data_IF_864867827791
#
_entry.id   IF_864867827791
#
_cell.length_a   1.000
_cell.length_b   1.000
_cell.length_c   1.000
_cell.angle_alpha   90.00
_cell.angle_beta   90.00
_cell.angle_gamma   90.00
#
_symmetry.space_group_name_H-M   'P 1'
#
loop_
_entity.id
_entity.type
_entity.pdbx_description
1 polymer ?
#
# COMPACT_ATOMS: atom_id res chain seq x y z
N UNK A 1 10.04 11.21 27.07
CA UNK A 1 9.88 9.94 27.08
C UNK A 1 8.94 9.12 25.89
N UNK A 2 8.71 9.97 25.24
CA UNK A 2 8.36 8.42 23.89
C UNK A 2 9.43 8.34 23.23
N UNK A 3 10.51 8.49 22.73
CA UNK A 3 11.48 7.86 22.37
C UNK A 3 12.29 6.37 22.51
N UNK A 4 12.11 6.39 24.20
CA UNK A 4 12.82 5.39 25.08
C UNK A 4 11.86 3.91 24.57
N UNK A 5 10.31 4.42 24.67
CA UNK A 5 9.43 3.34 24.45
C UNK A 5 9.55 3.03 22.66
N UNK A 6 9.85 3.35 21.68
CA UNK A 6 9.79 3.45 20.39
C UNK A 6 10.75 2.35 20.33
N UNK A 7 11.75 2.45 20.83
CA UNK A 7 13.24 2.00 20.74
C UNK A 7 12.93 0.52 21.12
N UNK A 8 12.26 0.35 22.51
CA UNK A 8 12.31 -0.90 23.42
C UNK A 8 11.25 -1.62 22.67
N UNK A 9 10.25 -1.26 21.76
CA UNK A 9 9.44 -2.13 20.99
C UNK A 9 10.14 -2.64 20.14
N UNK A 10 10.55 -1.65 19.19
CA UNK A 10 11.31 -1.91 17.57
C UNK A 10 12.56 -3.19 18.44
N UNK A 11 13.19 -2.96 19.75
CA UNK A 11 14.41 -4.23 20.28
C UNK A 11 13.48 -5.58 20.39
N UNK A 12 12.21 -5.43 20.47
CA UNK A 12 11.90 -6.38 21.43
C UNK A 12 11.48 -7.10 19.61
N UNK A 13 10.80 -6.75 19.01
CA UNK A 13 10.40 -7.16 17.63
C UNK A 13 11.39 -7.72 16.82
N UNK A 14 12.68 -7.32 17.03
CA UNK A 14 14.38 -7.35 16.17
C UNK A 14 14.29 -8.88 17.29
N UNK A 15 14.60 -8.93 18.47
CA UNK A 15 15.01 -9.84 19.19
C UNK A 15 14.02 -11.53 18.90
N UNK A 16 12.75 -10.99 19.25
CA UNK A 16 11.30 -11.76 18.84
C UNK A 16 11.82 -12.66 17.74
N UNK A 17 11.97 -11.65 16.36
CA UNK A 17 12.29 -12.17 15.20
C UNK A 17 13.48 -12.82 15.05
N UNK A 18 14.92 -12.66 15.49
CA UNK A 18 15.59 -13.44 15.61
C UNK A 18 15.76 -14.73 16.10
N UNK A 19 14.82 -15.06 17.47
CA UNK A 19 14.61 -16.06 18.93
C UNK A 19 13.38 -17.28 17.48
N UNK A 20 12.80 -16.18 16.30
CA UNK A 20 11.92 -17.47 15.89
C UNK A 20 12.93 -17.57 14.68
N UNK A 21 13.53 -16.25 13.99
CA UNK A 21 14.51 -16.99 12.62
C UNK A 21 15.20 -18.81 13.54
N UNK A 22 16.08 -18.55 14.68
CA UNK A 22 16.81 -19.54 14.78
C UNK A 22 15.88 -20.96 15.15
N UNK A 23 14.89 -20.92 15.26
CA UNK A 23 13.65 -21.71 16.04
C UNK A 23 13.46 -22.36 14.27
N UNK A 24 13.07 -21.89 13.21
CA UNK A 24 12.96 -22.17 12.16
C UNK A 24 13.61 -21.66 11.18
N UNK A 25 14.99 -22.58 11.03
CA UNK A 25 16.04 -22.46 10.38
C UNK A 25 16.24 -22.44 8.56
N UNK A 26 15.35 -23.52 8.68
CA UNK A 26 14.81 -24.35 7.20
C UNK A 26 13.34 -24.22 6.80
N UNK A 27 12.92 -23.67 6.20
CA UNK A 27 11.57 -23.44 5.21
C UNK A 27 11.49 -23.44 4.10
N UNK A 28 10.34 -24.01 3.68
CA UNK A 28 10.10 -24.00 1.82
C UNK A 28 9.71 -22.20 1.50
N UNK A 29 10.10 -21.66 0.45
CA UNK A 29 9.20 -20.38 0.39
C UNK A 29 8.52 -21.01 -0.67
N UNK A 30 7.13 -20.64 -0.24
CA UNK A 30 6.20 -20.76 -1.04
C UNK A 30 5.74 -20.23 -3.01
N UNK A 31 5.69 -20.92 -3.40
CA UNK A 31 4.97 -19.69 -4.73
C UNK A 31 3.84 -18.89 -4.53
N UNK A 32 4.47 -17.38 -4.66
CA UNK A 32 3.42 -16.30 -4.67
C UNK A 32 2.74 -16.19 -5.80
N UNK A 33 1.64 -16.61 -5.97
CA UNK A 33 1.16 -17.00 -7.62
C UNK A 33 0.13 -15.59 -7.52
N UNK A 34 0.39 -14.72 -8.82
CA UNK A 34 -0.25 -13.17 -8.77
C UNK A 34 -0.43 -12.25 -7.50
N UNK A 35 0.90 -11.87 -6.68
CA UNK A 35 0.93 -11.42 -5.52
C UNK A 35 0.17 -9.99 -5.82
N UNK A 36 -0.40 -9.32 -4.90
CA UNK A 36 -1.74 -8.26 -5.25
C UNK A 36 -0.95 -6.90 -4.51
N UNK A 37 -0.58 -5.93 -4.91
CA UNK A 37 0.30 -4.92 -4.37
C UNK A 37 -0.88 -3.72 -4.58
N UNK A 38 -1.40 -2.99 -3.08
CA UNK A 38 -1.95 -1.96 -2.70
C UNK A 38 -1.21 -0.45 -2.98
N UNK A 39 -1.52 -0.05 -3.78
CA UNK A 39 -0.77 1.47 -3.82
C UNK A 39 -1.41 2.71 -3.97
N UNK A 40 -0.99 3.90 -3.18
CA UNK A 40 -1.62 4.79 -2.85
C UNK A 40 -0.51 5.54 -2.92
N UNK A 41 -1.59 7.16 -2.66
CA UNK A 41 -0.58 7.93 -1.98
C UNK A 41 -0.81 7.96 -0.07
N UNK A 42 0.16 7.99 0.90
CA UNK A 42 -0.26 7.68 2.19
C UNK A 42 -0.88 8.25 2.34
N UNK A 43 -1.89 7.84 3.36
CA UNK A 43 -3.17 8.57 3.96
C UNK A 43 -4.42 8.00 3.05
N UNK A 44 -4.52 7.82 1.83
CA UNK A 44 -5.43 7.64 1.11
C UNK A 44 -6.92 6.84 1.13
N UNK A 45 -6.66 5.73 2.54
CA UNK A 45 -7.22 4.73 3.17
C UNK A 45 -6.87 3.19 2.87
N UNK A 46 -5.54 3.32 2.31
CA UNK A 46 -5.39 2.08 1.79
C UNK A 46 -5.58 0.59 2.90
N UNK A 47 -5.34 1.41 4.06
CA UNK A 47 -4.99 0.25 5.24
C UNK A 47 -6.28 -0.39 5.59
N UNK A 48 -7.65 0.22 4.96
CA UNK A 48 -9.06 0.15 5.15
C UNK A 48 -9.15 -1.17 4.23
N UNK A 49 -8.61 -0.88 2.85
CA UNK A 49 -8.37 -1.75 2.14
C UNK A 49 -8.27 -3.09 2.31
N UNK A 50 -6.76 -2.98 2.91
CA UNK A 50 -6.03 -4.08 2.98
C UNK A 50 -6.61 -4.92 4.33
N UNK A 51 -7.06 -4.33 4.95
CA UNK A 51 -7.68 -4.91 6.71
C UNK A 51 -9.00 -5.55 6.06
N UNK A 52 -9.55 -5.10 5.14
CA UNK A 52 -10.69 -5.63 4.07
C UNK A 52 -10.27 -7.06 3.40
N UNK A 53 -9.66 -6.83 2.59
CA UNK A 53 -8.99 -8.35 2.05
C UNK A 53 -8.06 -9.19 2.45
N UNK A 54 -7.69 -8.59 3.60
CA UNK A 54 -7.02 -9.34 4.73
C UNK A 54 -7.77 -11.20 5.57
N UNK A 55 -9.33 -10.17 4.98
CA UNK A 55 -10.13 -11.40 5.51
C UNK A 55 -11.11 -12.10 4.65
N UNK A 56 -9.81 -12.53 3.26
CA UNK A 56 -10.59 -12.97 1.70
C UNK A 56 -9.64 -14.61 2.67
N UNK A 57 -10.68 -15.88 2.31
CA UNK A 57 -10.01 -17.10 2.10
C UNK A 57 -9.10 -17.05 1.21
N UNK A 58 -8.08 -17.85 1.51
CA UNK A 58 -6.96 -18.17 1.28
C UNK A 58 -5.29 -17.25 1.03
N UNK A 59 -5.97 -15.84 1.45
CA UNK A 59 -5.47 -14.85 1.22
C UNK A 59 -4.06 -14.68 2.52
N UNK A 60 -2.86 -14.31 2.17
CA UNK A 60 -2.27 -14.50 3.34
C UNK A 60 -1.18 -12.92 2.94
N UNK A 61 -0.75 -12.45 4.32
CA UNK A 61 0.03 -11.20 4.54
C UNK A 61 0.65 -10.73 5.37
N UNK A 62 1.29 -10.23 5.93
CA UNK A 62 2.31 -9.85 7.16
C UNK A 62 1.26 -9.30 8.44
N UNK A 63 0.99 -9.23 7.86
CA UNK A 63 -0.28 -8.13 9.22
C UNK A 63 -0.43 -6.60 9.19
N UNK A 64 1.28 -6.16 8.36
CA UNK A 64 1.44 -4.91 8.89
C UNK A 64 1.87 -4.21 7.59
N UNK A 65 3.32 -2.91 7.46
CA UNK A 65 3.93 -2.34 6.34
C UNK A 65 4.87 -3.28 6.61
N UNK A 66 5.03 -2.90 5.23
CA UNK A 66 6.78 -4.06 4.93
C UNK A 66 7.75 -2.92 4.73
N UNK A 67 7.84 -1.77 4.83
CA UNK A 67 8.98 -1.00 4.77
C UNK A 67 10.38 -1.20 5.01
N UNK A 68 10.34 -1.86 6.48
CA UNK A 68 11.26 -2.43 7.10
C UNK A 68 11.68 -3.34 6.67
N UNK A 69 11.14 -4.53 6.12
CA UNK A 69 11.41 -5.50 5.62
C UNK A 69 12.30 -5.56 4.15
N UNK A 70 11.79 -4.44 3.55
CA UNK A 70 13.08 -3.98 2.36
C UNK A 70 13.73 -3.30 2.62
N UNK A 71 13.92 -2.24 3.67
CA UNK A 71 14.51 -1.65 3.77
C UNK A 71 15.76 -1.70 4.52
N UNK A 72 15.74 -3.09 5.06
CA UNK A 72 16.71 -4.08 5.74
C UNK A 72 17.85 -4.66 4.78
N UNK A 73 17.31 -4.74 3.56
CA UNK A 73 18.62 -4.90 2.59
C UNK A 73 19.07 -3.39 2.07
N UNK A 74 20.44 -3.83 2.81
CA UNK A 74 21.20 -2.23 2.59
C UNK A 74 21.21 -2.08 1.42
N UNK A 75 21.58 -2.45 0.40
CA UNK A 75 21.22 -1.67 -0.94
C UNK A 75 20.16 -1.04 -1.40
N UNK A 76 18.90 -1.15 -0.24
CA UNK A 76 17.52 -0.84 -0.98
C UNK A 76 16.80 0.42 0.40
N UNK A 77 18.01 0.09 0.97
CA UNK A 77 17.69 1.40 2.33
C UNK A 77 17.98 2.58 1.17
N UNK A 78 17.46 4.25 1.37
CA UNK A 78 17.70 4.93 0.60
C UNK A 78 18.99 5.85 1.59
N UNK A 79 19.97 5.44 2.55
CA UNK A 79 21.39 5.79 2.97
C UNK A 79 21.94 5.39 1.68
N UNK A 80 22.10 4.40 1.67
CA UNK A 80 22.37 3.69 0.15
C UNK A 80 23.05 4.38 -1.28
N UNK A 81 21.98 5.32 -1.09
CA UNK A 81 21.83 6.68 -2.06
C UNK A 81 21.60 8.28 -1.84
N UNK A 82 22.60 8.61 -0.44
CA UNK A 82 22.61 9.53 -0.25
C UNK A 82 21.37 10.23 0.33
N UNK A 83 19.86 9.12 0.69
CA UNK A 83 18.53 9.48 0.77
C UNK A 83 17.98 10.62 -0.01
N UNK A 84 18.65 10.18 -1.01
CA UNK A 84 18.03 11.01 -2.57
C UNK A 84 16.29 10.41 -2.61
N UNK A 85 15.87 9.11 -2.07
CA UNK A 85 14.52 9.05 -2.05
C UNK A 85 13.97 7.45 -1.84
N UNK A 86 12.68 7.33 -1.85
CA UNK A 86 12.55 5.41 -1.66
C UNK A 86 12.17 4.75 -2.47
N UNK A 87 12.52 5.58 -4.15
CA UNK A 87 12.11 5.28 -5.07
C UNK A 87 13.43 3.88 -5.29
N UNK A 88 12.46 2.57 -6.27
CA UNK A 88 13.10 1.88 -6.45
C UNK A 88 12.73 0.92 -7.51
N UNK A 89 14.15 0.69 -8.39
CA UNK A 89 13.92 0.42 -10.07
C UNK A 89 14.15 -1.00 -10.33
N UNK A 90 13.51 -1.74 -11.69
CA UNK A 90 13.76 -2.94 -11.83
C UNK A 90 15.90 -3.19 -11.29
N UNK A 91 16.29 -2.44 -11.49
CA UNK A 91 17.94 -2.64 -11.41
C UNK A 91 17.98 -2.67 -9.58
N UNK A 92 17.47 -1.96 -8.83
CA UNK A 92 17.75 -2.76 -7.74
C UNK A 92 17.41 -4.02 -7.30
N UNK A 93 16.65 -5.14 -8.13
CA UNK A 93 16.62 -6.43 -7.84
C UNK A 93 17.15 -6.91 -8.59
N UNK A 94 18.03 -7.63 -8.08
CA UNK A 94 18.87 -8.92 -8.74
C UNK A 94 18.51 -10.41 -7.65
N UNK A 95 18.71 -11.53 -8.15
CA UNK A 95 18.47 -12.95 -7.76
C UNK A 95 18.69 -13.05 -6.18
N UNK A 96 19.79 -12.35 -5.71
CA UNK A 96 20.34 -12.52 -3.97
C UNK A 96 19.05 -12.03 -3.52
N UNK A 97 18.82 -10.15 -4.11
CA UNK A 97 18.06 -9.16 -3.66
C UNK A 97 16.58 -10.30 -3.45
N UNK A 98 15.92 -10.72 -4.59
CA UNK A 98 14.86 -11.51 -4.79
C UNK A 98 14.59 -12.52 -3.75
N UNK A 99 15.37 -13.40 -3.70
CA UNK A 99 15.70 -14.27 -2.48
C UNK A 99 15.30 -13.97 -1.30
N UNK A 100 16.40 -12.80 -1.07
CA UNK A 100 16.05 -12.38 0.43
C UNK A 100 14.82 -11.98 0.59
N UNK A 101 14.02 -11.52 -0.03
CA UNK A 101 12.45 -10.87 -0.16
C UNK A 101 11.51 -11.44 0.10
N UNK A 102 11.75 -12.47 -0.92
CA UNK A 102 10.38 -13.93 -0.85
C UNK A 102 10.92 -14.45 0.76
N UNK A 103 12.29 -15.04 0.78
CA UNK A 103 12.43 -15.19 2.42
C UNK A 103 11.87 -14.51 3.80
N UNK A 104 12.05 -13.47 3.33
CA UNK A 104 11.39 -12.27 4.41
C UNK A 104 10.01 -12.38 4.71
N UNK A 105 9.61 -12.05 3.50
CA UNK A 105 8.18 -12.34 3.51
C UNK A 105 7.60 -13.10 4.11
N UNK A 106 7.73 -14.82 3.62
CA UNK A 106 7.34 -16.04 4.06
C UNK A 106 7.50 -16.06 5.33
N UNK A 107 8.90 -15.54 6.18
CA UNK A 107 8.77 -15.69 7.70
C UNK A 107 7.82 -14.78 8.40
N UNK A 108 7.01 -14.02 7.12
CA UNK A 108 6.25 -13.10 8.90
C UNK A 108 4.72 -13.10 7.88
N UNK A 109 4.73 -14.21 7.28
CA UNK A 109 2.98 -14.57 6.35
C UNK A 109 2.13 -15.13 7.59
N UNK A 110 1.07 -14.33 7.97
CA UNK A 110 -0.21 -15.07 8.06
C UNK A 110 -1.19 -14.85 7.07
N UNK A 111 -2.69 -15.78 7.63
CA UNK A 111 -3.65 -15.56 7.00
C UNK A 111 -4.22 -15.31 8.01
N UNK A 112 -6.13 -15.02 7.78
CA UNK A 112 -6.70 -14.12 7.81
C UNK A 112 -7.18 -14.29 9.76
N UNK A 113 -6.81 -15.94 10.17
CA UNK A 113 -7.01 -16.14 11.18
C UNK A 113 -5.65 -16.09 12.24
N UNK A 114 -4.79 -15.02 11.74
CA UNK A 114 -3.46 -15.10 12.10
C UNK A 114 -2.96 -16.25 12.34
N UNK A 115 -2.73 -17.75 11.71
CA UNK A 115 -1.80 -18.35 11.74
C UNK A 115 -0.62 -18.20 10.90
N UNK A 116 0.50 -18.22 11.62
CA UNK A 116 1.35 -18.32 10.38
C UNK A 116 2.02 -18.98 9.51
N UNK A 117 2.45 -18.97 8.88
CA UNK A 117 2.94 -19.96 7.52
C UNK A 117 3.90 -20.84 8.14
N UNK A 118 4.87 -20.63 8.85
CA UNK A 118 6.48 -21.14 9.54
C UNK A 118 5.90 -21.95 10.63
N UNK A 119 4.69 -21.81 11.62
CA UNK A 119 4.55 -22.28 12.67
C UNK A 119 3.02 -23.38 12.09
N UNK A 120 2.88 -23.52 10.83
CA UNK A 120 2.09 -24.87 9.82
C UNK A 120 2.95 -25.59 10.14
N UNK A 121 2.48 -26.93 10.00
CA UNK A 121 3.28 -28.53 9.81
C UNK A 121 3.36 -28.11 8.63
N UNK A 122 4.61 -28.88 7.96
CA UNK A 122 5.25 -29.06 6.78
C UNK A 122 4.60 -29.43 5.93
N UNK A 123 4.05 -30.69 5.85
CA UNK A 123 2.31 -31.46 4.99
C UNK A 123 1.34 -30.47 4.65
N UNK A 124 1.50 -29.49 5.87
CA UNK A 124 0.09 -28.54 5.64
C UNK A 124 0.59 -26.90 5.10
N UNK A 125 1.74 -26.97 4.94
CA UNK A 125 1.82 -25.54 4.04
C UNK A 125 1.86 -25.56 2.84
N UNK A 126 0.48 -24.81 2.08
CA UNK A 126 0.56 -24.36 0.82
C UNK A 126 1.49 -24.00 0.04
N UNK A 127 1.50 -24.69 -0.58
CA UNK A 127 3.14 -24.67 -1.92
C UNK A 127 2.82 -23.44 -2.84
N UNK A 128 1.43 -22.96 -2.99
CA UNK A 128 1.01 -21.71 -3.59
C UNK A 128 0.46 -20.76 -2.85
N UNK A 129 1.07 -19.87 -2.83
CA UNK A 129 -0.33 -18.76 -1.92
C UNK A 129 -0.75 -17.16 -2.59
N UNK A 130 -1.74 -16.93 -2.44
CA UNK A 130 -2.25 -15.58 -2.55
C UNK A 130 -2.19 -14.36 -1.96
N UNK A 131 -1.11 -13.84 -1.82
CA UNK A 131 -0.51 -12.46 -1.20
C UNK A 131 -1.06 -11.26 -1.43
N UNK A 132 -1.30 -10.88 -0.03
CA UNK A 132 -1.30 -9.26 -0.47
C UNK A 132 -0.60 -8.66 0.11
N UNK A 133 -0.17 -7.13 0.20
CA UNK A 133 0.54 -6.29 0.94
C UNK A 133 0.08 -4.90 0.52
N UNK A 134 0.49 -4.05 1.42
CA UNK A 134 0.31 -2.73 1.46
C UNK A 134 1.61 -1.89 2.26
N UNK A 135 1.77 -1.12 1.65
CA UNK A 135 3.09 -0.50 2.35
C UNK A 135 3.16 1.44 1.32
N UNK A 136 2.27 2.30 1.92
CA UNK A 136 2.92 3.66 1.15
C UNK A 136 3.58 3.62 0.01
N UNK A 137 5.08 3.41 0.95
CA UNK A 137 6.53 3.52 0.11
C UNK A 137 6.40 2.77 -1.07
N UNK A 138 5.60 1.78 -1.72
CA UNK A 138 5.63 1.09 -2.35
C UNK A 138 4.56 1.79 -3.81
N UNK A 139 4.20 3.00 -3.62
CA UNK A 139 3.95 3.99 -4.55
C UNK A 139 5.03 4.16 -5.66
N UNK A 140 6.16 4.28 -5.12
CA UNK A 140 7.51 4.38 -5.33
C UNK A 140 8.25 3.74 -5.62
N UNK A 141 7.65 2.35 -6.11
CA UNK A 141 8.50 0.54 -5.98
C UNK A 141 7.75 0.06 -7.05
N UNK A 142 6.79 0.37 -7.69
CA UNK A 142 6.19 -0.54 -8.54
C UNK A 142 7.10 -1.25 -9.59
N UNK A 143 8.23 -0.63 -10.35
CA UNK A 143 8.69 -1.29 -11.34
C UNK A 143 9.81 -2.29 -10.79
N UNK A 144 10.36 -2.24 -9.39
CA UNK A 144 11.08 -3.23 -8.30
C UNK A 144 10.03 -4.40 -7.74
N UNK A 145 9.09 -3.71 -7.62
CA UNK A 145 8.05 -4.89 -7.11
C UNK A 145 7.49 -5.83 -7.89
N UNK A 146 7.70 -5.41 -9.68
CA UNK A 146 6.98 -6.12 -10.67
C UNK A 146 9.00 -7.10 -11.26
N UNK A 147 9.87 -6.46 -10.84
CA UNK A 147 11.01 -7.48 -10.97
C UNK A 147 11.18 -8.43 -10.22
N UNK A 148 10.31 -8.24 -8.72
CA UNK A 148 10.38 -9.38 -7.55
C UNK A 148 9.60 -10.12 -7.95
N UNK A 149 8.07 -9.52 -8.42
CA UNK A 149 7.44 -10.90 -8.71
C UNK A 149 6.76 -10.47 -9.62
N UNK A 150 6.96 -11.44 -11.05
CA UNK A 150 6.61 -11.09 -12.18
C UNK A 150 5.43 -10.85 -13.08
N UNK A 151 4.33 -11.38 -12.12
CA UNK A 151 3.18 -11.35 -12.27
C UNK A 151 2.20 -10.69 -11.45
N UNK A 152 3.18 -10.28 -10.57
CA UNK A 152 1.97 -9.21 -9.13
C UNK A 152 1.18 -8.19 -10.53
N UNK A 153 -0.29 -8.22 -9.31
CA UNK A 153 -1.43 -7.35 -9.77
C UNK A 153 -1.33 -6.46 -9.22
N UNK A 154 -1.58 -5.12 -9.38
CA UNK A 154 -1.63 -3.76 -8.42
C UNK A 154 -3.00 -3.18 -8.44
N UNK A 155 -3.30 -2.86 -7.07
CA UNK A 155 -4.12 -1.64 -6.57
C UNK A 155 -4.24 -0.65 -6.43
N UNK A 156 -4.84 0.51 -7.60
CA UNK A 156 -4.36 1.62 -7.15
C UNK A 156 -5.75 2.43 -6.65
N UNK A 157 -5.52 2.81 -5.10
CA UNK A 157 -6.40 3.33 -4.53
C UNK A 157 -5.99 4.87 -4.37
N UNK A 158 -6.75 5.59 -5.08
CA UNK A 158 -7.20 7.17 -5.05
C UNK A 158 -7.93 8.05 -4.08
N UNK A 159 -7.37 9.28 -3.34
CA UNK A 159 -8.18 10.16 -2.58
C UNK A 159 -7.96 11.08 -3.25
N UNK A 160 -9.42 12.01 -2.96
CA UNK A 160 -9.84 12.93 -3.06
C UNK A 160 -8.09 14.24 -2.96
N UNK A 161 -7.59 15.39 -3.74
CA UNK A 161 -6.47 15.54 -3.18
C UNK A 161 -6.84 16.57 -2.06
N UNK A 162 -7.72 17.49 -1.45
CA UNK A 162 -8.16 18.15 -0.33
C UNK A 162 -8.24 17.11 0.62
N UNK A 163 -8.85 16.08 0.71
CA UNK A 163 -9.12 15.21 1.99
C UNK A 163 -7.82 14.10 2.15
N UNK A 164 -6.85 14.09 1.21
CA UNK A 164 -5.51 13.51 1.06
C UNK A 164 -4.75 13.90 2.17
N UNK A 165 -4.60 15.37 1.09
CA UNK A 165 -3.41 16.40 2.09
C UNK A 165 -3.79 16.83 3.47
N UNK A 166 -4.94 16.99 3.49
CA UNK A 166 -5.67 17.57 4.70
C UNK A 166 -4.72 16.15 5.96
N UNK A 167 -5.40 14.93 5.43
CA UNK A 167 -5.07 14.26 6.15
C UNK A 167 -3.73 13.59 6.54
N UNK A 168 -2.70 14.25 5.47
CA UNK A 168 -1.18 14.12 5.35
C UNK A 168 -0.70 14.88 6.62
N UNK A 169 -1.08 15.92 6.72
CA UNK A 169 -1.13 17.19 7.49
C UNK A 169 -1.12 17.07 8.95
N UNK A 170 -2.55 16.53 9.46
CA UNK A 170 -2.63 15.53 9.83
C UNK A 170 -1.39 14.68 10.33
N UNK A 171 -1.15 13.66 9.88
CA UNK A 171 -0.49 12.86 10.03
C UNK A 171 1.03 13.27 10.49
N UNK A 172 1.64 14.60 9.65
CA UNK A 172 2.76 15.16 10.13
C UNK A 172 2.92 15.61 11.40
N UNK A 173 1.69 16.28 11.47
CA UNK A 173 1.67 17.11 13.15
C UNK A 173 1.35 16.21 14.23
N UNK A 174 1.14 15.11 13.72
CA UNK A 174 0.53 14.07 15.17
C UNK A 174 1.91 13.17 15.00
N UNK A 175 3.29 13.14 14.75
CA UNK A 175 4.44 12.78 14.90
C UNK A 175 4.29 11.08 14.92
N UNK A 176 3.17 10.70 14.51
CA UNK A 176 2.94 9.10 14.63
C UNK A 176 3.51 8.55 13.30
N UNK A 177 3.75 8.72 12.34
CA UNK A 177 4.06 8.12 11.30
C UNK A 177 5.61 8.79 10.31
N UNK A 178 6.42 8.96 11.55
CA UNK A 178 7.80 9.32 10.88
C UNK A 178 8.43 7.49 10.68
N UNK A 179 9.32 8.32 9.45
CA UNK A 179 9.70 7.51 8.66
C UNK A 179 11.26 7.37 8.56
N UNK A 180 11.92 9.20 9.12
CA UNK A 180 13.10 8.94 9.48
C UNK A 180 13.38 9.74 10.48
N UNK A 181 14.21 9.32 11.40
CA UNK A 181 14.17 10.36 12.73
C UNK A 181 15.59 11.35 12.89
N UNK A 182 16.54 11.10 11.78
CA UNK A 182 17.95 11.52 11.50
C UNK A 182 18.17 11.58 9.91
N UNK A 183 17.21 12.68 9.01
CA UNK A 183 17.72 12.54 7.91
C UNK A 183 18.43 13.81 7.69
N UNK A 184 19.88 12.88 7.23
CA UNK A 184 20.86 14.19 7.08
C UNK A 184 20.21 15.49 5.95
N UNK A 185 20.89 16.49 6.36
CA UNK A 185 20.37 17.77 5.65
C UNK A 185 18.74 18.02 6.03
N UNK A 186 18.72 17.58 7.05
CA UNK A 186 16.81 17.93 7.33
C UNK A 186 17.19 18.07 9.06
N UNK A 187 16.84 19.47 9.21
CA UNK A 187 16.90 20.05 10.71
C UNK A 187 15.75 20.32 11.41
N UNK A 188 14.52 20.07 10.58
CA UNK A 188 12.94 20.11 11.51
C UNK A 188 13.01 18.62 11.92
N UNK A 189 11.51 18.92 12.24
CA UNK A 189 10.63 17.67 12.98
C UNK A 189 11.10 16.67 11.48
N UNK A 190 11.32 15.15 12.56
CA UNK A 190 11.63 13.83 12.02
C UNK A 190 10.67 14.08 10.88
N UNK A 191 11.11 13.53 9.64
CA UNK A 191 10.83 13.08 8.14
C UNK A 191 9.43 12.24 7.98
N UNK A 192 8.31 12.17 7.93
CA UNK A 192 7.26 11.45 7.54
C UNK A 192 6.66 11.10 6.49
N UNK A 193 6.35 9.95 6.46
CA UNK A 193 5.67 8.91 5.49
C UNK A 193 6.78 9.30 4.07
N UNK A 194 6.75 9.52 2.70
CA UNK A 194 7.51 9.13 1.90
C UNK A 194 8.76 10.35 1.57
N UNK A 195 9.72 9.70 1.01
CA UNK A 195 11.16 10.51 0.59
C UNK A 195 10.84 10.02 -0.34
N UNK A 196 10.74 11.29 -0.96
CA UNK A 196 10.17 11.99 -2.17
C UNK A 196 11.47 12.66 -3.05
N UNK A 197 11.59 12.48 -4.71
CA UNK A 197 12.73 12.78 -5.09
C UNK A 197 12.67 14.10 -5.11
N UNK A 198 13.83 14.64 -5.26
CA UNK A 198 13.55 16.69 -4.32
C UNK A 198 13.10 16.72 -3.37
N UNK A 199 13.09 16.15 -2.39
CA UNK A 199 12.45 16.62 -1.09
C UNK A 199 14.00 17.99 -0.48
N UNK A 200 15.29 17.69 -1.03
CA UNK A 200 15.83 18.76 -0.24
C UNK A 200 15.45 20.38 -0.60
N UNK A 201 14.92 20.67 -1.68
CA UNK A 201 14.07 21.72 -2.26
C UNK A 201 12.73 22.58 -1.10
N UNK A 202 12.16 20.87 -0.41
CA UNK A 202 11.53 21.36 0.60
C UNK A 202 11.65 21.73 2.24
N UNK A 203 12.97 21.89 2.31
CA UNK A 203 13.80 22.57 4.13
C UNK A 203 12.98 23.33 4.34
N UNK A 204 12.19 24.60 3.87
CA UNK A 204 11.80 25.91 4.29
C UNK A 204 10.15 25.87 3.72
N UNK A 205 9.70 24.84 3.44
CA UNK A 205 8.29 24.56 2.95
C UNK A 205 7.45 24.30 3.96
N UNK A 206 6.29 24.73 4.04
CA UNK A 206 5.30 24.57 4.62
C UNK A 206 4.98 22.89 4.89
N UNK A 207 4.36 22.47 6.25
CA UNK A 207 3.88 21.18 6.10
C UNK A 207 2.71 20.69 4.95
N UNK A 208 1.87 21.60 4.82
CA UNK A 208 0.87 21.28 3.42
C UNK A 208 1.65 21.61 2.21
N UNK A 209 3.28 22.05 2.22
CA UNK A 209 3.64 22.19 0.50
C UNK A 209 3.93 20.70 0.58
N UNK A 210 4.84 20.32 1.55
CA UNK A 210 5.35 19.32 1.67
C UNK A 210 4.23 17.86 1.90
N UNK A 211 3.71 17.79 2.03
CA UNK A 211 2.21 17.08 2.22
C UNK A 211 1.73 16.71 0.59
N UNK A 212 1.58 18.03 -0.16
CA UNK A 212 0.89 18.19 -1.44
C UNK A 212 2.14 17.36 -2.14
N UNK A 213 3.44 17.62 -2.39
CA UNK A 213 4.73 17.37 -3.14
C UNK A 213 4.25 15.62 -2.96
N UNK A 214 4.24 15.33 -1.56
CA UNK A 214 4.87 14.09 -1.07
C UNK A 214 3.16 13.12 -1.80
N UNK A 215 1.74 13.58 -1.66
CA UNK A 215 0.75 13.24 -2.46
C UNK A 215 0.66 12.91 -4.33
N UNK A 216 1.54 14.32 -5.04
CA UNK A 216 1.43 14.54 -6.27
C UNK A 216 2.73 13.58 -6.42
N UNK A 217 3.71 13.72 -6.34
CA UNK A 217 4.61 12.69 -5.95
C UNK A 217 4.19 10.93 -6.30
N UNK A 218 3.63 10.58 -5.26
CA UNK A 218 3.53 9.41 -4.94
C UNK A 218 2.17 9.20 -6.72
N UNK A 219 0.62 9.72 -6.20
CA UNK A 219 0.12 9.19 -7.54
C UNK A 219 0.36 9.39 -8.75
N UNK A 220 1.41 10.70 -9.24
CA UNK A 220 2.07 10.79 -10.59
C UNK A 220 2.87 9.40 -10.89
N UNK A 221 3.59 8.94 -10.16
CA UNK A 221 4.45 7.79 -10.03
C UNK A 221 3.84 6.56 -10.30
N UNK A 222 2.50 6.22 -9.62
CA UNK A 222 1.26 5.19 -10.05
C UNK A 222 1.06 5.10 -11.21
N UNK A 223 0.68 6.15 -11.54
CA UNK A 223 0.01 6.75 -13.15
C UNK A 223 0.65 6.24 -13.83
N UNK A 224 2.06 6.88 -13.70
CA UNK A 224 2.81 6.85 -14.96
C UNK A 224 3.80 5.63 -14.96
N UNK A 225 4.01 4.62 -13.76
CA UNK A 225 4.11 3.09 -13.88
C UNK A 225 3.73 2.15 -14.13
N UNK A 226 2.06 1.89 -13.75
CA UNK A 226 0.85 1.17 -13.90
C UNK A 226 0.25 1.72 -15.54
N UNK A 227 0.53 2.76 -16.10
CA UNK A 227 0.04 2.97 -17.46
C UNK A 227 1.08 2.29 -18.63
N UNK A 228 2.18 1.42 -18.02
CA UNK A 228 3.03 0.66 -18.72
C UNK A 228 3.21 -0.84 -18.61
N UNK A 229 2.09 -1.10 -17.86
CA UNK A 229 1.54 -2.49 -17.72
C UNK A 229 -0.08 -2.89 -18.00
N UNK A 230 0.16 -4.03 -18.71
CA UNK A 230 -1.01 -4.61 -19.58
C UNK A 230 -2.29 -4.28 -18.53
N UNK A 231 -3.49 -3.61 -18.76
CA UNK A 231 -4.63 -3.11 -18.37
C UNK A 231 -5.24 -4.09 -16.92
N UNK A 232 -5.21 -5.43 -17.74
CA UNK A 232 -5.85 -7.26 -16.78
C UNK A 232 -4.28 -7.30 -15.57
N UNK A 233 -3.11 -6.26 -15.11
CA UNK A 233 -3.03 -6.61 -13.88
C UNK A 233 -3.02 -5.00 -13.54
N UNK A 234 -3.72 -5.05 -13.88
CA UNK A 234 -3.86 -3.27 -12.69
C UNK A 234 -5.35 -3.04 -12.21
N UNK A 235 -5.89 -2.74 -11.22
CA UNK A 235 -7.30 -2.25 -10.72
C UNK A 235 -7.49 -0.75 -10.11
N UNK A 236 -8.21 0.14 -10.42
CA UNK A 236 -8.38 1.04 -10.10
C UNK A 236 -9.62 1.80 -9.21
N UNK A 237 -9.54 2.10 -8.25
CA UNK A 237 -10.70 2.79 -7.27
C UNK A 237 -10.13 3.74 -6.70
N UNK A 238 -11.37 4.40 -5.92
CA UNK A 238 -11.59 5.88 -5.56
C UNK A 238 -11.99 5.27 -4.30
N UNK A 239 -10.91 6.48 -2.98
CA UNK A 239 -11.55 5.69 -1.72
C UNK A 239 -13.32 6.55 -1.55
N UNK A 240 -13.32 7.78 -2.00
CA UNK A 240 -15.29 7.58 -1.83
C UNK A 240 -15.83 6.26 -2.92
N UNK A 241 -15.33 5.64 -3.49
CA UNK A 241 -16.34 4.84 -4.17
C UNK A 241 -16.56 3.35 -3.19
N UNK A 242 -15.34 3.39 -2.50
CA UNK A 242 -14.93 2.08 -1.52
C UNK A 242 -16.02 2.30 -0.47
N UNK A 243 -16.06 3.59 0.26
CA UNK A 243 -16.96 3.80 1.05
C UNK A 243 -18.51 3.96 0.78
N UNK A 244 -18.70 4.39 -0.40
CA UNK A 244 -20.36 4.69 -0.67
C UNK A 244 -20.79 3.15 -1.33
N UNK A 245 -19.98 2.28 -1.42
CA UNK A 245 -20.21 1.28 -2.29
C UNK A 245 -19.31 0.15 -2.04
N UNK A 246 -19.45 -0.05 -0.67
CA UNK A 246 -18.05 -1.32 -0.29
C UNK A 246 -18.24 -2.53 -0.95
N UNK A 247 -19.93 -2.85 -0.99
CA UNK A 247 -19.85 -4.00 -1.70
C UNK A 247 -19.63 -4.20 -3.19
N UNK A 248 -19.84 -3.35 -3.91
CA UNK A 248 -19.91 -3.09 -4.96
C UNK A 248 -17.97 -3.37 -5.52
N UNK A 249 -17.34 -2.74 -5.15
CA UNK A 249 -15.83 -2.42 -4.88
C UNK A 249 -15.69 -3.09 -4.84
N UNK A 250 -15.35 -4.28 -3.48
CA UNK A 250 -15.09 -5.40 -3.42
C UNK A 250 -15.12 -6.59 -3.91
N UNK A 251 -16.48 -6.72 -4.55
CA UNK A 251 -16.98 -7.60 -5.72
C UNK A 251 -15.60 -7.36 -7.16
N UNK A 252 -15.90 -5.93 -7.50
CA UNK A 252 -15.13 -5.93 -8.73
C UNK A 252 -12.94 -6.27 -8.44
N UNK A 253 -12.85 -5.98 -7.70
CA UNK A 253 -11.70 -6.42 -6.82
C UNK A 253 -11.56 -7.95 -7.06
N UNK A 254 -12.72 -8.19 -6.35
CA UNK A 254 -12.31 -10.03 -6.08
C UNK A 254 -12.61 -10.76 -7.32
N UNK A 255 -13.21 -10.17 -8.66
CA UNK A 255 -13.35 -10.85 -9.46
C UNK A 255 -11.50 -10.33 -10.57
N UNK A 256 -11.43 -9.20 -10.39
CA UNK A 256 -9.85 -8.66 -10.87
C UNK A 256 -8.98 -9.55 -10.13
N UNK A 257 -9.15 -10.18 -8.87
CA UNK A 257 -7.80 -10.15 -8.72
C UNK A 257 -7.87 -11.99 -8.36
N UNK A 258 -9.49 -12.69 -8.30
CA UNK A 258 -9.73 -14.02 -8.63
C UNK A 258 -9.48 -14.45 -6.99
N UNK A 259 -10.34 -13.82 -6.15
CA UNK A 259 -10.50 -14.19 -4.96
C UNK A 259 -11.97 -14.21 -4.43
N UNK A 260 -11.75 -15.74 -3.40
CA UNK A 260 -13.15 -16.51 -3.33
C UNK A 260 -13.83 -15.34 -2.07
N UNK A 261 -15.11 -14.67 -2.82
CA UNK A 261 -15.81 -14.76 -1.38
C UNK A 261 -16.99 -15.52 -0.31
N UNK A 262 -16.18 -15.98 0.87
CA UNK A 262 -17.61 -16.88 1.67
C UNK A 262 -18.30 -15.89 2.66
N UNK A 263 -18.95 -16.19 3.69
CA UNK A 263 -19.78 -15.51 4.32
C UNK A 263 -19.34 -14.97 5.28
N UNK A 264 -18.37 -14.93 6.08
CA UNK A 264 -17.49 -14.54 6.75
C UNK A 264 -17.02 -12.60 5.69
N UNK A 265 -16.42 -12.78 4.58
CA UNK A 265 -16.17 -11.51 3.90
C UNK A 265 -17.70 -11.16 3.44
N UNK A 266 -19.07 -11.81 3.08
CA UNK A 266 -20.01 -11.11 2.87
C UNK A 266 -20.81 -10.18 4.34
N UNK A 267 -20.44 -10.95 5.10
CA UNK A 267 -20.72 -9.69 6.73
C UNK A 267 -19.86 -9.01 6.69
N UNK A 268 -18.84 -8.40 6.01
CA UNK A 268 -18.55 -7.31 6.21
C UNK A 268 -19.48 -6.18 5.30
N UNK A 269 -19.55 -6.94 4.43
CA UNK A 269 -20.47 -5.65 3.41
C UNK A 269 -22.03 -5.17 4.30
N UNK A 270 -22.69 -6.34 4.45
CA UNK A 270 -23.79 -5.94 5.78
C UNK A 270 -24.03 -4.50 6.37
N UNK A 271 -23.30 -3.96 5.78
CA UNK A 271 -23.33 -2.29 6.51
C UNK A 271 -21.61 -1.33 6.51
N UNK A 272 -21.37 -0.25 6.78
CA UNK A 272 -20.12 0.42 6.90
C UNK A 272 -18.94 -0.33 6.90
N UNK A 273 -17.65 -0.05 6.42
CA UNK A 273 -16.60 -0.75 6.85
C UNK A 273 -16.02 -0.15 8.25
N UNK A 274 -15.07 -0.87 8.88
CA UNK A 274 -14.83 -0.43 10.26
C UNK A 274 -13.93 0.46 10.10
N UNK A 275 -13.76 1.14 10.79
CA UNK A 275 -12.69 1.99 11.34
C UNK A 275 -11.37 1.37 10.90
N UNK A 276 -10.50 1.86 10.09
CA UNK A 276 -9.32 1.77 10.36
C UNK A 276 -8.22 1.34 10.99
N UNK A 277 -7.22 0.76 11.48
CA UNK A 277 -6.20 0.84 12.51
C UNK A 277 -5.56 2.14 12.83
N UNK A 278 -5.19 2.98 11.38
CA UNK A 278 -4.35 4.12 11.57
C UNK A 278 -5.15 4.93 11.24
N UNK A 279 -6.13 5.22 11.67
CA UNK A 279 -7.07 6.26 11.31
C UNK A 279 -6.68 7.42 12.97
N UNK A 280 -6.18 8.39 12.34
CA UNK A 280 -6.14 9.26 13.55
C UNK A 280 -7.04 9.89 14.14
N UNK A 281 -7.93 10.21 13.74
CA UNK A 281 -9.75 10.81 14.00
C UNK A 281 -10.62 10.37 13.09
N UNK A 282 -11.85 10.55 13.93
CA UNK A 282 -13.18 9.96 12.82
C UNK A 282 -12.82 10.61 11.51
N UNK A 283 -13.53 9.59 10.02
CA UNK A 283 -13.80 10.10 9.29
C UNK A 283 -15.01 11.00 9.69
N UNK A 284 -15.39 11.98 8.93
CA UNK A 284 -16.59 13.49 8.74
C UNK A 284 -16.00 13.86 7.35
N UNK A 285 -17.20 14.23 7.23
CA UNK A 285 -17.50 15.11 5.61
C UNK A 285 -16.77 16.04 6.10
N UNK A 286 -16.09 17.02 5.14
CA UNK A 286 -15.55 18.45 5.00
C UNK A 286 -14.36 18.49 5.99
N UNK A 287 -13.73 17.91 6.35
CA UNK A 287 -12.88 17.55 7.55
C UNK A 287 -11.23 18.07 7.27
N UNK A 288 -11.47 18.61 6.26
CA UNK A 288 -10.15 18.92 4.62
C UNK A 288 -10.56 20.36 5.39
N UNK A 289 -11.50 21.23 5.53
CA UNK A 289 -11.97 22.71 5.97
C UNK A 289 -10.93 22.80 6.70
N UNK A 290 -10.94 22.22 8.06
CA UNK A 290 -9.76 22.72 8.99
C UNK A 290 -8.49 23.13 8.20
N UNK A 291 -8.31 22.64 7.54
CA UNK A 291 -7.00 23.39 6.74
C UNK A 291 -7.10 23.96 5.31
N UNK A 292 -8.45 24.26 5.13
CA UNK A 292 -8.73 24.99 3.56
C UNK A 292 -8.01 25.88 2.81
N UNK A 293 -7.39 27.14 3.76
CA UNK A 293 -6.77 28.14 3.35
C UNK A 293 -5.02 27.33 3.53
N UNK A 294 -4.25 26.37 3.99
CA UNK A 294 -3.15 25.84 3.90
C UNK A 294 -3.37 24.86 2.75
N UNK A 295 -4.04 24.26 1.97
CA UNK A 295 -4.63 23.49 1.32
C UNK A 295 -4.58 24.49 -0.55
N UNK A 296 -5.74 25.25 -0.38
CA UNK A 296 -5.65 26.69 -1.36
C UNK A 296 -4.53 27.17 -1.60
N UNK A 297 -3.61 27.41 -0.71
CA UNK A 297 -2.27 27.88 -1.44
C UNK A 297 -1.25 26.72 -2.28
N UNK A 298 -1.21 25.49 -2.00
CA UNK A 298 -0.64 24.28 -2.47
C UNK A 298 -1.49 23.72 -3.44
N UNK A 299 -2.80 23.45 -3.75
CA UNK A 299 -3.40 23.44 -4.56
C UNK A 299 -3.96 24.37 -5.89
N UNK A 300 -2.56 24.57 -6.81
CA UNK A 300 -2.71 25.30 -7.85
C UNK A 300 -3.20 24.28 -9.01
N UNK A 301 -3.70 25.18 -10.37
CA UNK A 301 -4.41 24.25 -11.29
C UNK A 301 -3.15 23.88 -12.01
N UNK A 302 -1.80 23.86 -11.54
CA UNK A 302 -1.04 23.22 -12.41
C UNK A 302 -0.66 21.85 -11.93
N UNK A 303 -0.77 21.83 -10.41
CA UNK A 303 -0.55 20.36 -9.25
C UNK A 303 -1.86 19.44 -10.18
N UNK A 304 -3.28 19.99 -10.39
CA UNK A 304 -4.15 19.56 -10.33
C UNK A 304 -4.27 18.50 -12.17
N UNK A 305 -3.58 19.49 -12.79
CA UNK A 305 -3.70 19.56 -14.55
C UNK A 305 -2.55 18.45 -14.50
N UNK A 306 -1.28 18.73 -13.39
CA UNK A 306 -0.45 17.24 -14.06
C UNK A 306 -0.62 16.28 -13.47
N UNK A 307 -1.93 16.26 -12.95
CA UNK A 307 -2.73 14.34 -12.95
C UNK A 307 -3.94 13.96 -14.26
N UNK A 308 -3.57 13.09 -14.73
CA UNK A 308 -4.53 12.88 -15.69
C UNK A 308 -5.08 11.93 -14.99
N UNK A 309 -5.92 12.51 -14.13
CA UNK A 309 -6.74 11.91 -13.26
C UNK A 309 -8.15 11.62 -13.89
N UNK A 310 -8.60 12.36 -15.17
CA UNK A 310 -9.74 11.82 -16.61
C UNK A 310 -9.66 10.71 -17.04
N UNK A 311 -8.14 10.93 -17.52
CA UNK A 311 -7.90 9.48 -18.33
C UNK A 311 -7.82 8.14 -17.43
N UNK A 312 -7.20 8.38 -16.38
CA UNK A 312 -7.41 7.05 -15.31
C UNK A 312 -8.59 7.22 -15.15
N UNK A 313 -9.90 7.57 -14.61
CA UNK A 313 -11.18 7.25 -14.36
C UNK A 313 -11.74 6.69 -15.91
N UNK A 314 -11.35 7.97 -16.37
CA UNK A 314 -12.19 7.26 -18.18
C UNK A 314 -11.53 6.22 -17.91
N UNK A 315 -10.71 5.34 -17.90
CA UNK A 315 -10.04 4.07 -19.15
C UNK A 315 -10.52 3.22 -17.58
N UNK A 316 -10.67 3.27 -16.62
CA UNK A 316 -11.09 2.85 -15.32
C UNK A 316 -12.42 2.69 -15.59
N UNK A 317 -13.68 3.48 -16.04
CA UNK A 317 -14.99 3.91 -16.29
C UNK A 317 -15.18 2.43 -17.94
N UNK A 318 -14.11 2.52 -18.42
CA UNK A 318 -14.55 1.71 -19.99
C UNK A 318 -14.17 0.46 -19.54
N UNK A 319 -13.30 0.49 -18.82
CA UNK A 319 -12.72 -1.50 -18.07
C UNK A 319 -13.83 -1.77 -17.08
N UNK A 320 -14.42 -0.80 -16.43
CA UNK A 320 -15.11 -1.64 -15.73
C UNK A 320 -16.73 -1.86 -16.25
N UNK A 321 -17.35 -0.73 -17.46
CA UNK A 321 -17.91 -0.84 -18.23
C UNK A 321 -17.96 -2.40 -19.22
N UNK A 322 -16.93 -2.44 -19.71
CA UNK A 322 -16.67 -3.73 -20.29
C UNK A 322 -16.85 -5.22 -19.91
N UNK A 323 -16.23 -5.27 -18.28
CA UNK A 323 -16.66 -6.43 -17.64
C UNK A 323 -18.27 -6.85 -17.23
N UNK A 324 -18.49 -5.46 -17.76
CA UNK A 324 -20.38 -5.23 -17.20
C UNK A 324 -20.98 -6.18 -18.69
N UNK A 325 -20.43 -5.76 -19.70
CA UNK A 325 -21.03 -6.11 -20.85
C UNK A 325 -20.86 -7.97 -21.22
N UNK A 326 -19.75 -8.15 -20.67
CA UNK A 326 -19.07 -10.00 -20.75
C UNK A 326 -20.11 -10.58 -19.64
N UNK A 327 -20.63 -10.04 -18.84
CA UNK A 327 -21.75 -10.72 -18.07
C UNK A 327 -22.89 -10.78 -18.37
N UNK A 328 -23.33 -9.67 -19.91
CA UNK A 328 -24.68 -9.90 -20.43
C UNK A 328 -25.00 -11.01 -21.15
N UNK A 329 -23.83 -11.43 -21.99
CA UNK A 329 -23.65 -12.31 -23.07
C UNK A 329 -23.36 -14.08 -22.66
N UNK A 330 -23.95 -14.36 -21.25
CA UNK A 330 -23.71 -15.59 -21.17
C UNK A 330 -24.87 -15.90 -21.82
N UNK A 331 -25.07 -17.63 -22.50
CA UNK A 331 -26.50 -17.74 -22.63
C UNK A 331 -27.20 -18.80 -21.01
N UNK A 332 -28.56 -18.13 -21.09
CA UNK A 332 -29.02 -19.06 -19.98
C UNK A 332 -29.02 -20.15 -20.73
N UNK A 333 -28.07 -21.41 -19.79
CA UNK A 333 -28.48 -22.94 -19.51
C UNK A 333 -29.70 -22.90 -19.22
N UNK A 334 -30.43 -23.24 -19.75
CA UNK A 334 -31.88 -24.17 -19.87
C UNK A 334 -31.35 -25.24 -19.59
N UNK A 335 -31.49 -26.06 -18.38
CA UNK A 335 -31.90 -27.10 -17.56
C UNK A 335 -31.48 -28.20 -18.29
#
# INVERSE_FOLDING_TARGET
MTHKLINRHLIERIKKRAKLKSKHKDFTVPDFEKPIFIVSAPRAGSTLLFETLSCFPGVWTTGDENHELIERIPKLHPRSRNYDSNVLTKHDCDAGTAKKLLEGFTFDLQDRNRQRYIDLPEDKRPSTIRFIEKTPKNSLRIPFLKAVFPDALFIFLYRDPKENIASLIEGWKSGRFVAYWNLPGWEREPWSFLLIPGWPSLKEAAIAEIAANQWKTANKYIIDKLNKLPISWQHFLTYQGLIDNPEKIIKTISNFADLKIDKQVEKLFSGSLPVSSKTLTPPAPDKWKKYENEIERVLDESLLTAMPISEVTTKVSDYCAGMFQEERDFPEIVQ
#
